data_IF_842370471166
#
_entry.id   IF_842370471166
#
_cell.length_a   1.000
_cell.length_b   1.000
_cell.length_c   1.000
_cell.angle_alpha   90.00
_cell.angle_beta   90.00
_cell.angle_gamma   90.00
#
_symmetry.space_group_name_H-M   'P 1'
#
loop_
_entity.id
_entity.type
_entity.pdbx_description
1 polymer ?
#
# COMPACT_ATOMS: atom_id res chain seq x y z
N UNK A 1 -36.10 -0.06 -1.28
CA UNK A 1 -35.95 -0.67 -0.71
C UNK A 1 -34.97 -0.33 -0.46
N UNK A 2 -34.30 -0.31 0.95
CA UNK A 2 -33.18 0.28 2.02
C UNK A 2 -31.87 -0.12 1.91
N UNK A 3 -31.25 1.03 0.70
CA UNK A 3 -29.76 0.67 1.24
C UNK A 3 -29.75 1.37 2.35
N UNK A 4 -28.74 0.53 2.87
CA UNK A 4 -28.14 0.25 4.38
C UNK A 4 -26.65 0.58 4.01
N UNK A 5 -26.67 2.04 3.68
CA UNK A 5 -25.48 3.21 3.54
C UNK A 5 -24.58 2.22 5.07
N UNK A 6 -23.59 1.61 4.43
CA UNK A 6 -22.60 0.90 5.65
C UNK A 6 -21.86 2.32 6.45
N UNK A 7 -22.17 2.53 7.72
CA UNK A 7 -21.51 3.19 8.51
C UNK A 7 -20.49 3.30 8.44
N UNK A 8 -19.78 4.60 7.76
CA UNK A 8 -18.17 5.18 7.46
C UNK A 8 -17.69 4.78 8.83
N UNK A 9 -16.74 4.32 9.13
CA UNK A 9 -15.91 4.60 9.80
C UNK A 9 -14.35 5.05 9.97
N UNK A 10 -14.25 6.33 10.06
CA UNK A 10 -13.43 7.40 10.44
C UNK A 10 -12.56 6.29 11.63
N UNK A 11 -11.05 6.43 11.13
CA UNK A 11 -10.24 6.54 10.16
C UNK A 11 -10.27 5.38 9.30
N UNK A 12 -9.44 5.63 7.94
CA UNK A 12 -9.26 4.65 7.32
C UNK A 12 -8.22 4.22 7.50
N UNK A 13 -7.62 2.64 7.97
CA UNK A 13 -7.04 2.07 8.37
C UNK A 13 -6.45 0.69 7.64
N UNK A 14 -5.11 0.37 7.59
CA UNK A 14 -4.88 -0.26 6.59
C UNK A 14 -3.63 -1.05 6.55
N UNK A 15 -3.01 -2.03 6.67
CA UNK A 15 -2.04 -2.88 7.02
C UNK A 15 -0.95 -3.31 5.81
N UNK A 16 0.18 -2.65 5.96
CA UNK A 16 1.01 -2.75 4.69
C UNK A 16 2.39 -4.07 4.88
N UNK A 17 2.23 -5.05 4.21
CA UNK A 17 3.09 -6.14 4.42
C UNK A 17 4.17 -5.99 3.54
N UNK A 18 5.47 -5.27 3.60
CA UNK A 18 6.32 -5.23 2.49
C UNK A 18 7.02 -6.43 1.62
N UNK A 19 7.74 -6.15 0.92
CA UNK A 19 8.18 -7.36 -0.42
C UNK A 19 8.17 -8.68 -0.11
N UNK A 20 7.63 -9.56 -0.68
CA UNK A 20 7.78 -11.33 0.18
C UNK A 20 8.64 -11.80 -0.61
N UNK A 21 9.25 -11.70 -1.96
CA UNK A 21 10.02 -12.45 -2.35
C UNK A 21 10.18 -14.13 -2.54
N UNK A 22 8.60 -14.29 -2.35
CA UNK A 22 8.86 -16.25 -2.19
C UNK A 22 9.31 -17.05 -3.19
N UNK A 23 10.14 -17.76 -2.95
CA UNK A 23 10.81 -19.04 -3.63
C UNK A 23 10.58 -20.05 -3.11
N UNK A 24 10.17 -20.52 -2.22
CA UNK A 24 10.42 -22.17 -1.76
C UNK A 24 9.34 -22.22 -0.12
N UNK A 25 8.08 -22.85 -0.10
CA UNK A 25 7.35 -22.97 0.77
C UNK A 25 8.29 -23.07 2.71
N UNK A 26 9.34 -23.70 2.10
CA UNK A 26 9.90 -24.15 3.37
C UNK A 26 11.02 -23.09 3.63
N UNK A 27 11.04 -22.03 3.10
CA UNK A 27 12.14 -20.85 2.98
C UNK A 27 11.29 -19.99 4.33
N UNK A 28 12.53 -19.37 5.03
CA UNK A 28 12.39 -18.40 5.86
C UNK A 28 10.84 -17.27 5.38
N UNK A 29 10.91 -16.56 4.64
CA UNK A 29 9.77 -15.52 3.73
C UNK A 29 8.89 -16.06 4.01
N UNK A 30 8.34 -17.40 3.32
CA UNK A 30 6.92 -18.44 3.19
C UNK A 30 6.65 -18.42 4.82
N UNK A 31 7.66 -18.95 6.04
CA UNK A 31 7.22 -19.18 7.33
C UNK A 31 6.52 -17.90 8.04
N UNK A 32 7.79 -16.54 7.84
CA UNK A 32 7.17 -15.58 7.76
C UNK A 32 6.05 -14.36 7.57
N UNK A 33 6.03 -14.70 6.10
CA UNK A 33 4.42 -14.23 5.64
C UNK A 33 3.31 -15.07 6.56
N UNK A 34 4.07 -16.22 6.61
CA UNK A 34 2.55 -17.27 7.28
C UNK A 34 2.38 -16.43 9.03
N UNK A 35 3.48 -16.15 9.86
CA UNK A 35 3.24 -15.72 10.63
C UNK A 35 2.78 -14.01 11.12
N UNK A 36 2.89 -13.46 9.71
CA UNK A 36 2.13 -12.53 10.19
C UNK A 36 0.68 -12.55 9.50
N UNK A 37 0.10 -13.51 8.76
CA UNK A 37 -1.15 -13.24 8.09
C UNK A 37 -1.95 -13.95 9.77
N UNK A 38 -1.10 -14.57 10.49
CA UNK A 38 -2.06 -15.26 11.59
C UNK A 38 -2.18 -14.75 12.51
N UNK A 39 -0.60 -13.61 12.88
CA UNK A 39 -0.93 -12.53 13.31
C UNK A 39 -2.13 -11.50 13.36
N UNK A 40 -2.10 -11.27 11.82
CA UNK A 40 -2.83 -10.10 11.24
C UNK A 40 -4.95 -10.68 11.98
N UNK A 41 -4.62 -12.00 11.08
CA UNK A 41 -6.18 -12.33 11.62
C UNK A 41 -6.56 -12.69 13.30
N UNK A 42 -5.70 -12.71 14.10
CA UNK A 42 -6.08 -13.14 15.33
C UNK A 42 -6.24 -11.12 15.74
N UNK A 43 -6.07 -10.26 15.58
CA UNK A 43 -6.66 -9.03 15.65
C UNK A 43 -7.61 -8.46 16.10
N UNK A 44 -8.07 -7.89 17.48
CA UNK A 44 -9.11 -7.47 17.67
C UNK A 44 -9.24 -5.57 17.65
N UNK A 45 -10.15 -5.03 17.73
CA UNK A 45 -11.41 -6.01 17.17
C UNK A 45 -11.42 -6.33 15.89
N UNK A 46 -12.39 -7.00 15.53
CA UNK A 46 -12.48 -7.57 14.22
C UNK A 46 -13.33 -6.18 13.05
N UNK A 47 -12.70 -6.00 12.04
CA UNK A 47 -12.86 -5.01 11.00
C UNK A 47 -12.49 -3.68 11.94
N UNK A 48 -11.14 -3.86 12.41
CA UNK A 48 -10.29 -2.73 12.79
C UNK A 48 -9.20 -1.72 11.77
N UNK A 49 -9.21 -2.60 11.16
CA UNK A 49 -8.77 -2.56 9.64
C UNK A 49 -9.64 -2.74 8.32
N UNK A 50 -9.60 -1.81 7.07
CA UNK A 50 -9.80 -1.94 5.93
C UNK A 50 -9.49 -3.00 4.88
N UNK A 51 -8.08 -3.30 5.19
CA UNK A 51 -7.45 -3.96 4.17
C UNK A 51 -5.99 -4.37 4.48
N UNK A 52 -5.36 -5.46 4.27
CA UNK A 52 -3.95 -5.55 4.12
C UNK A 52 -3.57 -5.55 2.78
N UNK A 53 -2.50 -4.80 2.64
CA UNK A 53 -1.93 -4.31 1.14
C UNK A 53 -0.58 -4.97 1.15
N UNK A 54 -0.43 -5.89 -0.06
CA UNK A 54 0.68 -6.28 -0.17
C UNK A 54 1.72 -5.46 -1.65
N UNK A 55 2.64 -4.73 -2.23
CA UNK A 55 2.94 -4.08 -2.29
C UNK A 55 3.37 -4.66 -4.10
N UNK A 56 3.97 -5.50 -4.32
CA UNK A 56 4.15 -6.09 -5.62
C UNK A 56 5.62 -7.10 -4.84
N UNK A 57 6.17 -7.86 -5.81
CA UNK A 57 7.74 -8.44 -5.03
C UNK A 57 6.84 -9.79 -4.72
N UNK A 58 6.04 -10.23 -5.12
CA UNK A 58 4.99 -11.08 -4.19
C UNK A 58 5.49 -12.55 -4.19
N UNK A 59 6.28 -13.20 -5.33
CA UNK A 59 7.30 -13.59 -6.24
C UNK A 59 8.35 -13.70 -6.57
N UNK A 60 9.90 -14.24 -5.92
CA UNK A 60 10.86 -13.54 -6.36
C UNK A 60 11.61 -14.08 -8.27
N UNK A 61 10.83 -14.63 -8.49
CA UNK A 61 11.32 -15.06 -9.99
C UNK A 61 9.64 -14.86 -10.62
N UNK A 62 8.66 -14.77 -10.40
CA UNK A 62 7.08 -14.37 -11.26
C UNK A 62 6.94 -16.33 -11.27
N UNK A 63 7.40 -17.44 -10.73
CA UNK A 63 6.89 -18.60 -11.31
C UNK A 63 5.26 -19.29 -10.79
N UNK A 64 4.63 -19.94 -10.96
CA UNK A 64 3.48 -20.25 -10.30
C UNK A 64 4.05 -21.22 -9.50
N UNK A 65 4.74 -22.19 -9.16
CA UNK A 65 5.25 -22.77 -7.78
C UNK A 65 5.43 -21.72 -6.63
N UNK A 66 5.86 -20.13 -6.71
CA UNK A 66 5.77 -19.01 -5.88
C UNK A 66 4.24 -18.27 -5.48
N UNK A 67 3.80 -17.95 -6.94
CA UNK A 67 2.37 -17.76 -6.43
C UNK A 67 1.70 -19.01 -5.60
N UNK A 68 1.45 -20.13 -6.05
CA UNK A 68 1.24 -20.98 -4.92
C UNK A 68 1.22 -21.25 -3.75
N UNK A 69 2.46 -20.60 -3.16
CA UNK A 69 3.14 -20.38 -1.70
C UNK A 69 2.28 -19.34 -1.16
N UNK A 70 2.03 -18.26 -1.88
CA UNK A 70 0.83 -17.01 -1.77
C UNK A 70 -0.51 -17.25 -1.60
N UNK A 71 -0.93 -18.05 -2.35
CA UNK A 71 -2.24 -18.45 -2.85
C UNK A 71 -2.74 -19.06 -1.49
N UNK A 72 -1.36 -20.54 -0.93
CA UNK A 72 -2.38 -21.31 0.11
C UNK A 72 -1.95 -20.61 1.48
N UNK A 73 -0.80 -19.23 1.71
CA UNK A 73 -1.09 -18.53 2.50
C UNK A 73 -2.64 -17.84 2.95
N UNK A 74 -2.47 -16.83 1.67
CA UNK A 74 -4.03 -16.60 1.78
C UNK A 74 -5.49 -17.14 1.42
N UNK A 75 -5.55 -18.38 1.25
CA UNK A 75 -6.59 -19.71 1.38
C UNK A 75 -7.05 -19.93 2.57
N UNK A 76 -5.78 -19.81 3.98
CA UNK A 76 -6.18 -19.90 5.37
C UNK A 76 -6.54 -19.02 5.98
N UNK A 77 -6.67 -17.53 5.24
CA UNK A 77 -7.19 -16.43 5.97
C UNK A 77 -8.42 -15.78 4.67
N UNK A 78 -9.45 -16.94 5.01
CA UNK A 78 -10.06 -16.22 3.73
C UNK A 78 -10.93 -15.32 4.14
N UNK A 79 -11.40 -14.56 4.85
CA UNK A 79 -11.87 -13.39 5.82
C UNK A 79 -11.01 -12.25 5.62
N UNK A 80 -9.86 -12.27 5.18
CA UNK A 80 -8.57 -11.48 5.65
C UNK A 80 -9.27 -10.45 4.07
N UNK A 81 -9.34 -9.02 4.06
CA UNK A 81 -9.31 -8.29 3.12
C UNK A 81 -7.91 -7.98 2.36
N UNK A 82 -7.84 -8.87 1.51
CA UNK A 82 -6.27 -7.83 0.81
C UNK A 82 -6.41 -7.26 -0.43
N UNK A 83 -5.52 -6.66 -0.42
CA UNK A 83 -5.40 -5.88 -1.54
C UNK A 83 -3.74 -5.95 -2.00
N UNK A 84 -3.58 -6.26 -3.57
CA UNK A 84 -2.08 -6.52 -3.95
C UNK A 84 -1.85 -6.09 -5.11
N UNK A 85 -0.70 -5.53 -5.55
CA UNK A 85 -0.13 -5.25 -6.73
C UNK A 85 0.85 -6.43 -7.72
N UNK A 86 1.33 -6.09 -8.88
CA UNK A 86 2.76 -6.57 -9.05
C UNK A 86 3.50 -5.59 -8.82
N UNK A 87 5.11 -6.68 -8.22
CA UNK A 87 5.95 -6.24 -8.16
C UNK A 87 6.75 -5.78 -9.55
N UNK A 88 8.48 -5.42 -9.85
CA UNK A 88 8.94 -6.30 -11.10
C UNK A 88 9.69 -7.46 -10.92
N UNK A 89 9.76 -8.09 -9.66
CA UNK A 89 10.09 -9.58 -9.37
C UNK A 89 9.00 -10.42 -10.39
N UNK A 90 8.03 -9.91 -9.75
CA UNK A 90 6.62 -10.29 -10.24
C UNK A 90 6.25 -10.71 -11.98
N UNK A 91 6.89 -10.03 -12.93
CA UNK A 91 7.32 -8.99 -14.06
C UNK A 91 8.86 -10.06 -14.87
N UNK A 92 9.42 -10.27 -14.09
CA UNK A 92 10.96 -10.89 -14.36
C UNK A 92 11.42 -11.61 -15.46
N UNK A 93 10.71 -12.64 -15.50
CA UNK A 93 10.67 -12.72 -17.44
C UNK A 93 9.67 -12.39 -18.16
N UNK A 94 9.14 -11.67 -18.28
CA UNK A 94 8.56 -10.69 -19.01
C UNK A 94 7.16 -11.27 -19.59
N UNK A 95 6.56 -12.48 -19.04
CA UNK A 95 5.35 -13.02 -19.02
C UNK A 95 5.14 -13.46 -17.66
N UNK A 96 3.79 -12.77 -17.72
CA UNK A 96 2.59 -12.48 -16.71
C UNK A 96 1.88 -13.81 -16.41
N UNK A 97 1.62 -14.92 -17.42
CA UNK A 97 0.91 -15.54 -17.28
C UNK A 97 0.48 -16.36 -16.29
N UNK A 98 1.46 -16.60 -15.04
CA UNK A 98 1.45 -17.68 -13.88
C UNK A 98 0.88 -16.11 -13.12
N UNK A 99 1.59 -14.95 -13.39
CA UNK A 99 0.53 -13.93 -12.23
C UNK A 99 -0.62 -14.20 -12.36
N UNK A 100 -0.85 -14.22 -14.02
CA UNK A 100 -2.56 -14.05 -14.48
C UNK A 100 -3.46 -15.17 -13.93
N UNK A 101 -2.74 -16.72 -14.00
CA UNK A 101 -3.62 -17.50 -13.37
C UNK A 101 -3.55 -17.30 -12.06
N UNK A 102 -2.33 -16.89 -10.90
CA UNK A 102 -2.46 -16.33 -9.96
C UNK A 102 -4.07 -15.67 -9.63
N UNK A 103 -3.96 -14.37 -10.12
CA UNK A 103 -4.96 -13.34 -10.20
C UNK A 103 -5.96 -14.21 -10.36
N UNK A 104 -6.44 -14.98 -11.88
CA UNK A 104 -7.71 -15.66 -12.14
C UNK A 104 -8.06 -16.04 -10.68
N UNK A 105 -7.42 -16.83 -10.04
CA UNK A 105 -7.86 -18.09 -8.91
C UNK A 105 -7.73 -17.49 -7.51
N UNK A 106 -7.32 -16.20 -7.23
CA UNK A 106 -8.35 -14.82 -6.27
C UNK A 106 -9.36 -14.21 -6.11
N UNK A 107 -10.45 -14.56 -7.41
CA UNK A 107 -11.57 -13.98 -7.61
C UNK A 107 -11.93 -12.31 -7.31
N UNK A 108 -12.86 -12.04 -6.71
CA UNK A 108 -12.97 -10.63 -6.14
C UNK A 108 -12.05 -10.17 -5.47
N UNK A 109 -10.69 -10.50 -4.76
CA UNK A 109 -9.98 -10.33 -4.32
C UNK A 109 -8.83 -9.26 -5.01
N UNK A 110 -8.90 -9.54 -6.04
CA UNK A 110 -7.93 -8.50 -7.46
C UNK A 110 -8.84 -8.48 -8.60
N UNK A 111 -8.90 -6.80 -8.65
CA UNK A 111 -9.85 -6.14 -9.78
C UNK A 111 -9.52 -6.99 -10.59
N UNK A 112 -10.32 -6.97 -12.09
CA UNK A 112 -10.39 -7.69 -13.24
C UNK A 112 -9.32 -6.27 -14.08
N UNK A 113 -7.78 -7.13 -14.53
CA UNK A 113 -6.68 -6.54 -15.22
C UNK A 113 -7.66 -5.10 -15.96
N UNK A 114 -6.82 -4.33 -16.42
CA UNK A 114 -7.21 -3.43 -17.59
C UNK A 114 -5.99 -3.80 -18.64
N UNK A 115 -6.38 -3.74 -19.88
CA UNK A 115 -5.73 -4.15 -20.83
C UNK A 115 -5.72 -2.70 -21.75
N UNK A 116 -4.13 -2.53 -21.73
CA UNK A 116 -3.23 -1.59 -22.57
C UNK A 116 -2.19 -2.04 -23.43
N UNK A 117 -2.47 -1.50 -24.44
CA UNK A 117 -1.18 -1.77 -26.14
C UNK A 117 -0.06 -0.94 -25.20
N UNK A 118 1.17 -1.80 -24.93
CA UNK A 118 2.17 -1.15 -24.63
C UNK A 118 3.08 -0.60 -25.91
N UNK A 119 3.27 0.93 -26.05
CA UNK A 119 3.45 1.66 -27.16
C UNK A 119 5.15 1.49 -27.16
N UNK A 120 5.67 1.61 -25.98
CA UNK A 120 7.40 1.78 -25.84
C UNK A 120 8.01 0.45 -25.81
N UNK A 121 9.04 0.11 -26.22
CA UNK A 121 9.89 -1.04 -25.99
C UNK A 121 10.53 -0.93 -24.33
N UNK A 122 10.43 -2.13 -23.94
CA UNK A 122 11.46 -2.30 -22.31
C UNK A 122 12.91 -1.94 -21.94
N UNK A 123 13.47 -1.39 -21.33
CA UNK A 123 14.66 -0.51 -21.43
C UNK A 123 15.68 -2.40 -21.82
N UNK A 124 17.03 -1.61 -22.63
CA UNK A 124 17.43 -3.22 -23.37
C UNK A 124 16.54 -3.85 -24.92
N UNK A 125 15.66 -3.20 -24.87
CA UNK A 125 15.38 -4.12 -26.06
C UNK A 125 16.24 -4.02 -27.64
N UNK A 126 16.00 -5.32 -28.40
CA UNK A 126 16.42 -4.66 -29.56
C UNK A 126 15.28 -3.98 -30.73
N UNK A 127 15.92 -3.34 -31.77
CA UNK A 127 15.11 -2.48 -32.62
C UNK A 127 13.96 -2.79 -33.10
N UNK A 128 13.82 -4.24 -32.79
CA UNK A 128 12.59 -4.46 -33.13
C UNK A 128 11.57 -5.31 -31.91
N UNK A 129 10.90 -4.48 -31.35
CA UNK A 129 9.70 -4.89 -30.70
C UNK A 129 8.47 -5.06 -30.76
N UNK A 130 7.52 -5.86 -30.82
CA UNK A 130 6.15 -5.88 -31.18
C UNK A 130 5.53 -5.26 -29.92
N UNK A 131 4.38 -4.99 -30.89
CA UNK A 131 3.40 -3.51 -29.59
C UNK A 131 2.34 -4.91 -29.10
N UNK A 132 2.76 -5.15 -27.93
CA UNK A 132 1.58 -6.32 -27.78
C UNK A 132 0.82 -5.90 -26.74
N UNK A 133 -0.49 -6.50 -26.33
CA UNK A 133 -1.63 -5.95 -25.33
C UNK A 133 -0.88 -6.74 -24.27
N UNK A 134 -0.47 -5.78 -22.97
CA UNK A 134 -0.50 -6.01 -21.50
C UNK A 134 -1.21 -6.10 -20.74
N UNK A 135 -1.96 -6.77 -19.80
CA UNK A 135 -2.80 -6.66 -18.39
C UNK A 135 -1.68 -5.62 -17.89
N UNK A 136 -2.81 -4.70 -17.63
CA UNK A 136 -2.26 -4.20 -15.98
C UNK A 136 -3.14 -4.40 -15.25
N UNK A 137 -2.59 -4.29 -13.54
CA UNK A 137 -4.08 -4.13 -12.46
C UNK A 137 -4.10 -3.23 -11.72
N UNK A 138 -4.66 -2.23 -12.35
CA UNK A 138 -5.12 -0.80 -11.89
C UNK A 138 -6.53 -0.63 -11.61
N UNK A 139 -6.40 -0.65 -10.39
CA UNK A 139 -8.05 -0.14 -9.64
C UNK A 139 -7.60 1.25 -9.07
N UNK A 140 -9.48 1.65 -8.83
CA UNK A 140 -9.70 3.14 -7.53
C UNK A 140 -10.80 2.43 -6.71
N UNK A 141 -10.47 2.42 -5.98
CA UNK A 141 -11.72 2.10 -4.69
C UNK A 141 -11.77 3.35 -3.63
N UNK A 142 -13.14 4.01 -3.37
CA UNK A 142 -13.35 4.98 -2.32
C UNK A 142 -13.86 3.98 -0.68
N UNK A 143 -12.77 4.32 -0.23
CA UNK A 143 -12.59 3.25 1.25
C UNK A 143 -12.84 4.52 2.22
N UNK A 144 -13.74 4.33 3.05
CA UNK A 144 -13.76 5.09 4.25
C UNK A 144 -13.71 6.48 3.48
N UNK A 145 -13.93 7.27 2.89
CA UNK A 145 -13.87 8.87 2.54
C UNK A 145 -12.73 8.97 1.97
N UNK A 146 -11.44 8.09 1.51
CA UNK A 146 -10.64 8.40 0.98
C UNK A 146 -10.44 6.99 -0.69
N UNK A 147 -9.91 8.35 -1.60
CA UNK A 147 -9.79 6.98 -2.65
C UNK A 147 -8.90 6.70 -2.52
N UNK A 148 -8.57 5.29 -2.63
CA UNK A 148 -7.42 4.19 -3.02
C UNK A 148 -7.22 3.90 -4.00
N UNK A 149 -6.24 4.23 -5.15
CA UNK A 149 -5.64 3.95 -6.13
C UNK A 149 -4.47 2.68 -6.61
N UNK A 150 -4.74 1.96 -6.96
CA UNK A 150 -3.85 0.44 -6.71
C UNK A 150 -3.39 0.87 -8.04
N UNK A 151 -1.88 1.02 -8.49
CA UNK A 151 -1.25 1.34 -9.48
C UNK A 151 0.12 0.20 -9.93
N UNK A 152 -0.56 -0.62 -11.03
CA UNK A 152 0.70 -1.48 -11.57
C UNK A 152 1.60 -1.10 -12.94
N UNK A 153 2.58 -0.46 -12.22
CA UNK A 153 3.85 0.63 -12.61
C UNK A 153 4.43 -0.68 -13.77
N UNK A 154 4.80 -1.52 -13.25
CA UNK A 154 6.04 -2.53 -14.24
C UNK A 154 6.34 -2.46 -15.46
N UNK A 155 7.07 -2.48 -15.77
CA UNK A 155 6.81 -2.87 -17.32
C UNK A 155 7.26 -4.19 -17.54
N UNK A 156 6.69 -4.97 -18.90
CA UNK A 156 7.30 -6.41 -19.07
C UNK A 156 8.70 -6.65 -19.46
N UNK A 157 9.50 -7.30 -18.36
CA UNK A 157 10.96 -7.55 -19.18
C UNK A 157 11.25 -8.84 -19.72
N UNK A 158 12.34 -9.13 -20.08
CA UNK A 158 13.22 -9.53 -21.22
C UNK A 158 13.00 -10.79 -21.26
N UNK A 159 12.41 -12.12 -20.71
CA UNK A 159 12.51 -13.29 -20.73
C UNK A 159 13.64 -13.94 -20.12
N UNK A 160 14.42 -13.28 -19.49
CA UNK A 160 15.90 -12.84 -18.95
C UNK A 160 15.57 -12.33 -16.97
N UNK A 161 16.46 -12.85 -16.74
CA UNK A 161 16.34 -12.73 -14.84
C UNK A 161 17.60 -11.20 -14.67
N UNK A 162 16.98 -10.16 -14.38
CA UNK A 162 17.77 -8.98 -14.42
C UNK A 162 17.99 -8.04 -15.68
N UNK A 163 16.96 -8.51 -16.80
CA UNK A 163 17.39 -7.60 -17.77
C UNK A 163 15.94 -7.24 -18.10
N UNK A 164 15.71 -5.72 -18.63
CA UNK A 164 14.32 -5.21 -18.84
C UNK A 164 13.32 -5.11 -17.30
N UNK A 165 13.69 -4.92 -16.59
CA UNK A 165 12.91 -4.75 -15.17
C UNK A 165 12.88 -3.36 -15.70
N UNK A 166 12.04 -2.36 -15.58
CA UNK A 166 11.57 -0.73 -15.30
C UNK A 166 10.68 -0.63 -14.92
N UNK A 167 10.29 0.63 -14.46
CA UNK A 167 9.13 1.10 -14.07
C UNK A 167 8.79 2.09 -15.23
N UNK A 168 7.20 1.39 -16.08
CA UNK A 168 6.92 3.20 -16.74
C UNK A 168 4.93 2.66 -16.76
N UNK A 169 4.76 4.16 -17.31
CA UNK A 169 2.84 3.91 -17.16
C UNK A 169 2.92 4.12 -18.70
N UNK A 170 2.11 3.81 -19.40
CA UNK A 170 1.46 3.94 -20.52
C UNK A 170 0.86 4.66 -20.75
N UNK A 171 0.20 5.49 -21.79
CA UNK A 171 -0.12 6.57 -22.19
C UNK A 171 -1.79 6.74 -22.06
N UNK A 172 -2.44 5.27 -21.77
CA UNK A 172 -3.75 5.06 -21.54
C UNK A 172 -3.79 5.00 -19.68
N UNK A 173 -2.74 4.39 -19.34
CA UNK A 173 -2.65 4.23 -17.77
C UNK A 173 -2.41 5.27 -17.11
N UNK A 174 -1.34 6.25 -17.62
CA UNK A 174 -1.21 7.61 -17.25
C UNK A 174 -2.79 8.90 -17.28
N UNK A 175 -3.33 8.41 -18.54
CA UNK A 175 -4.53 9.21 -18.61
C UNK A 175 -5.60 8.22 -17.45
N UNK A 176 -5.81 7.25 -17.64
CA UNK A 176 -6.49 6.83 -16.66
C UNK A 176 -6.52 7.17 -14.85
N UNK A 177 -4.81 7.63 -14.62
CA UNK A 177 -4.70 8.29 -13.01
C UNK A 177 -4.43 9.31 -13.28
N UNK A 178 -4.50 10.34 -14.08
CA UNK A 178 -4.83 11.44 -14.01
C UNK A 178 -6.44 11.71 -13.96
N UNK A 179 -7.45 11.23 -14.36
CA UNK A 179 -8.68 11.22 -14.37
C UNK A 179 -9.31 10.97 -12.81
N UNK A 180 -9.02 9.85 -12.49
CA UNK A 180 -9.05 9.53 -11.08
C UNK A 180 -8.51 10.71 -10.01
N UNK A 181 -7.25 10.97 -10.22
CA UNK A 181 -6.83 11.95 -9.34
C UNK A 181 -7.63 13.52 -9.37
N UNK A 182 -7.74 13.99 -10.62
CA UNK A 182 -8.33 15.10 -11.27
C UNK A 182 -10.03 15.10 -10.79
N UNK A 183 -10.52 13.80 -11.03
CA UNK A 183 -11.89 13.75 -10.12
C UNK A 183 -11.98 13.74 -8.26
N UNK A 184 -10.80 12.90 -8.02
CA UNK A 184 -11.07 13.06 -6.36
C UNK A 184 -10.54 14.40 -5.85
N UNK A 185 -9.41 15.29 -6.79
CA UNK A 185 -9.15 16.73 -6.56
C UNK A 185 -10.59 17.36 -6.69
N UNK A 186 -11.31 16.97 -7.36
CA UNK A 186 -12.56 18.31 -8.00
C UNK A 186 -13.50 18.00 -7.06
N UNK A 187 -13.90 16.75 -6.55
CA UNK A 187 -14.43 16.16 -5.49
C UNK A 187 -14.42 16.97 -4.02
N UNK A 188 -12.98 17.31 -3.73
CA UNK A 188 -11.92 16.74 -2.71
C UNK A 188 -12.09 15.47 -1.41
N UNK A 189 -12.06 14.69 -2.63
CA UNK A 189 -11.79 13.22 -1.55
C UNK A 189 -10.18 13.92 -1.67
N UNK A 190 -9.53 13.02 -0.46
CA UNK A 190 -8.08 12.53 0.04
C UNK A 190 -8.28 11.25 -1.15
N UNK A 191 -6.50 11.51 -1.71
CA UNK A 191 -6.46 10.04 -2.55
C UNK A 191 -5.05 9.54 -1.42
N UNK A 192 -4.94 8.39 -1.22
CA UNK A 192 -3.97 7.19 -1.25
C UNK A 192 -3.41 6.82 -2.67
N UNK A 193 -2.64 6.61 -3.36
CA UNK A 193 -1.42 6.15 -4.19
C UNK A 193 -1.22 4.48 -3.74
N UNK A 194 -1.30 3.65 -4.25
CA UNK A 194 -0.50 2.06 -4.17
C UNK A 194 0.08 1.45 -5.12
N UNK A 195 1.31 1.77 -5.29
CA UNK A 195 2.04 1.44 -6.11
C UNK A 195 3.40 0.94 -5.76
N UNK A 196 4.11 -0.14 -6.45
CA UNK A 196 5.48 -0.83 -6.41
C UNK A 196 6.64 0.10 -6.09
N UNK A 197 7.30 1.10 -6.75
CA UNK A 197 8.08 1.88 -6.96
C UNK A 197 8.28 3.20 -6.70
N UNK A 198 8.71 4.49 -6.09
CA UNK A 198 9.02 5.80 -6.61
C UNK A 198 8.42 5.84 -7.53
N UNK A 199 7.51 7.40 -8.10
CA UNK A 199 7.40 7.98 -9.65
C UNK A 199 9.04 8.15 -9.94
N UNK A 200 10.00 8.79 -9.03
CA UNK A 200 11.58 8.82 -9.58
C UNK A 200 11.95 7.48 -10.74
N UNK A 201 11.45 6.27 -9.71
CA UNK A 201 11.61 5.14 -10.80
C UNK A 201 12.13 4.91 -12.43
N UNK A 202 10.43 5.75 -12.34
CA UNK A 202 9.80 5.55 -13.91
C UNK A 202 11.05 5.44 -14.88
N UNK A 203 11.08 5.01 -15.74
CA UNK A 203 12.39 5.09 -16.76
C UNK A 203 12.53 6.47 -17.28
N UNK A 204 10.93 6.84 -17.97
CA UNK A 204 11.16 8.06 -18.90
C UNK A 204 11.38 9.13 -17.89
N UNK A 205 12.43 10.33 -18.40
CA UNK A 205 12.19 11.22 -17.37
C UNK A 205 10.76 12.45 -17.25
N UNK A 206 10.44 12.33 -18.52
CA UNK A 206 9.09 13.14 -18.66
C UNK A 206 7.74 12.21 -17.86
N UNK A 207 8.29 11.09 -17.97
CA UNK A 207 6.79 10.42 -17.04
C UNK A 207 7.35 10.86 -15.57
N UNK A 208 8.63 10.69 -15.09
CA UNK A 208 8.42 11.14 -13.71
C UNK A 208 8.05 12.39 -13.31
N UNK A 209 8.31 13.37 -14.20
CA UNK A 209 8.14 14.70 -13.98
C UNK A 209 6.54 14.92 -14.35
N UNK A 210 5.55 13.93 -14.99
CA UNK A 210 4.35 14.59 -15.52
C UNK A 210 3.66 13.82 -14.06
N UNK A 211 3.96 12.30 -13.93
CA UNK A 211 3.10 11.56 -12.20
C UNK A 211 4.04 12.26 -10.94
N UNK A 212 5.12 12.69 -10.87
CA UNK A 212 5.38 13.96 -10.03
C UNK A 212 4.78 15.18 -9.57
N UNK A 213 4.74 15.92 -11.03
CA UNK A 213 3.77 16.76 -11.24
C UNK A 213 2.10 16.54 -10.58
N UNK A 214 1.72 15.72 -11.08
CA UNK A 214 0.42 14.98 -11.24
C UNK A 214 0.09 15.08 -9.29
N UNK A 215 0.82 14.38 -8.55
CA UNK A 215 0.28 13.81 -7.34
C UNK A 215 0.50 15.36 -6.92
N UNK A 216 1.70 15.87 -7.05
CA UNK A 216 1.80 17.85 -6.21
C UNK A 216 0.32 18.26 -6.42
N UNK A 217 0.28 18.28 -7.68
CA UNK A 217 -1.02 19.14 -7.73
C UNK A 217 -2.22 18.89 -7.92
N UNK A 218 -2.47 17.60 -7.50
CA UNK A 218 -3.70 16.87 -7.04
C UNK A 218 -4.11 16.87 -5.60
N UNK A 219 -2.82 16.88 -4.93
CA UNK A 219 -2.54 16.86 -3.60
C UNK A 219 -2.65 15.21 -2.99
N UNK A 220 -1.79 14.34 -3.66
CA UNK A 220 -1.75 13.15 -3.15
C UNK A 220 -1.58 13.09 -1.69
N UNK A 221 -1.99 12.36 -0.90
CA UNK A 221 -1.82 12.07 0.63
C UNK A 221 -0.71 11.68 0.82
N UNK A 222 -0.81 10.17 0.36
CA UNK A 222 0.08 8.91 0.85
C UNK A 222 0.31 8.31 -0.46
N UNK A 223 1.64 7.81 -0.61
CA UNK A 223 2.00 7.07 -1.91
C UNK A 223 2.75 5.59 -1.00
N UNK A 224 1.95 5.10 -0.99
CA UNK A 224 2.59 3.60 -0.31
C UNK A 224 3.23 2.95 -1.20
N UNK A 225 4.43 2.20 -1.09
CA UNK A 225 5.83 1.42 -1.74
C UNK A 225 6.16 0.43 -1.10
N UNK A 226 6.44 -0.96 -2.36
CA UNK A 226 7.73 -1.84 -1.88
C UNK A 226 8.76 -1.31 -2.30
N UNK A 227 9.64 -2.05 -3.00
CA UNK A 227 10.89 -2.28 -3.39
C UNK A 227 11.75 -1.67 -3.24
N UNK A 228 11.81 -0.80 -2.10
CA UNK A 228 13.32 -0.66 -0.87
C UNK A 228 13.23 -1.21 -0.11
N UNK A 229 12.84 -2.71 0.02
CA UNK A 229 13.34 -3.08 1.17
C UNK A 229 13.37 -2.97 2.97
N UNK A 230 12.98 -1.19 2.75
CA UNK A 230 13.43 -0.65 4.17
C UNK A 230 11.96 0.02 4.60
N UNK A 231 12.12 0.14 6.01
CA UNK A 231 10.97 1.43 6.46
C UNK A 231 11.49 2.71 6.11
N UNK A 232 10.56 3.22 4.97
CA UNK A 232 11.20 4.27 4.29
C UNK A 232 9.95 5.76 4.69
N UNK A 233 10.15 6.67 4.90
CA UNK A 233 9.29 7.73 5.41
C UNK A 233 10.00 9.06 4.51
N UNK A 234 9.14 9.62 3.17
CA UNK A 234 9.65 10.41 2.72
C UNK A 234 9.07 11.65 2.12
N UNK A 235 8.52 12.91 3.48
CA UNK A 235 7.06 13.91 3.02
C UNK A 235 8.13 14.20 2.19
N UNK A 236 7.05 14.99 0.83
CA UNK A 236 7.64 16.10 -0.18
C UNK A 236 7.02 17.60 0.47
N UNK A 237 6.66 17.26 1.18
CA UNK A 237 5.86 18.62 1.73
C UNK A 237 4.25 18.87 1.14
N UNK A 238 3.55 17.65 0.15
CA UNK A 238 2.10 17.75 -0.35
C UNK A 238 1.84 16.16 0.02
N UNK A 239 2.60 15.22 -0.04
CA UNK A 239 2.70 13.77 -0.37
C UNK A 239 3.35 13.18 0.85
N UNK A 240 3.03 12.44 1.53
CA UNK A 240 3.50 11.18 2.29
C UNK A 240 4.23 10.16 1.82
N UNK A 241 5.61 9.78 0.91
CA UNK A 241 5.99 7.98 0.36
C UNK A 241 6.41 7.73 1.65
N UNK A 242 6.10 6.61 1.59
CA UNK A 242 6.30 5.71 2.70
C UNK A 242 6.30 4.26 1.93
N UNK A 243 7.62 3.37 3.05
CA UNK A 243 7.42 1.88 2.31
C UNK A 243 7.75 1.37 3.41
N UNK A 244 7.21 0.03 3.47
CA UNK A 244 7.54 -1.43 4.32
C UNK A 244 8.02 -1.50 4.26
N UNK A 245 9.43 -2.51 4.83
CA UNK A 245 10.21 -3.40 4.98
C UNK A 245 9.89 -4.22 3.92
N UNK A 246 11.09 -5.18 3.25
CA UNK A 246 10.92 -6.11 2.85
C UNK A 246 10.71 -7.57 3.87
N UNK A 247 9.28 -8.36 3.65
CA UNK A 247 9.52 -9.65 4.32
C UNK A 247 10.50 -10.80 3.97
N UNK A 248 10.82 -10.65 2.68
CA UNK A 248 11.99 -11.44 1.43
C UNK A 248 13.01 -11.22 1.51
N UNK A 249 13.64 -10.29 1.41
CA UNK A 249 14.64 -9.33 1.27
C UNK A 249 15.08 -8.33 2.04
N UNK A 250 14.33 -8.33 3.29
CA UNK A 250 14.90 -7.92 4.43
C UNK A 250 16.23 -7.52 5.11
N UNK A 251 16.68 -5.78 5.02
CA UNK A 251 18.25 -5.56 5.14
C UNK A 251 18.40 -4.71 6.35
N UNK A 252 17.35 -4.78 7.71
CA UNK A 252 17.54 -4.60 8.99
C UNK A 252 16.18 -5.01 9.75
N UNK A 253 16.32 -5.42 10.78
CA UNK A 253 15.92 -5.84 12.10
C UNK A 253 14.56 -6.80 11.72
N UNK A 254 13.68 -7.34 12.81
CA UNK A 254 12.93 -8.12 12.84
C UNK A 254 11.28 -8.08 11.87
N UNK A 255 11.31 -8.90 10.97
CA UNK A 255 9.81 -8.77 9.98
C UNK A 255 8.47 -8.21 10.57
N UNK A 256 7.77 -7.45 9.98
CA UNK A 256 6.20 -7.35 10.63
C UNK A 256 5.74 -6.83 9.01
N UNK A 257 4.51 -5.90 9.72
CA UNK A 257 3.80 -5.08 9.00
C UNK A 257 3.78 -3.33 9.35
N UNK A 258 3.59 -2.76 8.21
CA UNK A 258 3.09 -1.35 8.89
C UNK A 258 1.72 -1.02 9.14
N UNK A 259 1.13 0.04 10.11
CA UNK A 259 -0.13 0.20 10.35
C UNK A 259 0.02 1.23 10.15
N UNK A 260 -1.66 1.64 9.02
CA UNK A 260 -1.59 3.37 8.46
C UNK A 260 -3.36 3.44 8.78
N UNK A 261 -2.98 4.78 9.26
CA UNK A 261 -4.35 5.58 9.20
C UNK A 261 -4.37 6.51 8.42
N UNK A 262 -5.17 7.03 7.93
CA UNK A 262 -5.68 8.34 7.51
C UNK A 262 -7.36 9.35 8.11
N UNK A 263 -6.63 9.82 9.13
CA UNK A 263 -7.96 10.08 10.59
C UNK A 263 -8.36 12.13 9.95
N UNK A 264 -9.10 12.25 9.25
CA UNK A 264 -9.39 13.43 8.85
C UNK A 264 -8.21 14.47 8.02
N UNK A 265 -7.73 14.90 8.29
CA UNK A 265 -6.42 15.74 7.72
C UNK A 265 -5.00 15.38 7.84
N UNK A 266 -4.99 13.95 8.96
CA UNK A 266 -3.56 13.55 9.62
C UNK A 266 -3.52 12.26 8.94
N UNK A 267 -2.07 12.07 8.23
CA UNK A 267 -1.31 10.83 7.71
C UNK A 267 -0.50 9.96 8.99
N UNK A 268 -0.87 9.19 9.69
CA UNK A 268 -0.22 8.35 10.80
C UNK A 268 0.50 6.74 10.10
N UNK A 269 1.50 6.29 10.74
CA UNK A 269 2.28 5.63 9.51
C UNK A 269 3.19 4.75 11.06
N UNK A 270 2.99 3.83 11.01
CA UNK A 270 3.96 3.03 12.42
C UNK A 270 4.79 1.48 11.89
N UNK A 271 5.45 0.84 11.84
CA UNK A 271 5.97 -0.74 11.43
C UNK A 271 6.07 -1.05 12.96
N UNK A 272 5.27 -2.37 13.21
CA UNK A 272 5.00 -3.34 13.71
C UNK A 272 5.72 -4.64 13.39
N UNK A 273 6.56 -4.67 14.16
CA UNK A 273 8.08 -5.92 13.92
C UNK A 273 6.66 -7.17 14.98
N UNK A 274 7.42 -8.25 14.15
CA UNK A 274 6.43 -9.92 14.92
C UNK A 274 7.02 -10.29 16.20
N UNK A 275 8.20 -9.27 16.72
CA UNK A 275 8.67 -10.02 17.49
C UNK A 275 7.99 -8.78 18.73
N UNK A 276 7.62 -8.04 18.88
CA UNK A 276 6.86 -7.00 19.38
C UNK A 276 5.61 -7.64 20.08
N UNK A 277 5.91 -7.33 21.35
CA UNK A 277 4.35 -7.59 22.21
C UNK A 277 3.31 -6.68 22.10
N UNK A 278 2.33 -7.29 21.99
CA UNK A 278 0.59 -6.59 21.88
C UNK A 278 0.85 -6.01 23.47
N UNK A 279 0.01 -4.85 23.37
CA UNK A 279 -0.75 -4.09 22.47
C UNK A 279 0.01 -3.47 21.37
N UNK A 280 0.31 -3.36 20.48
CA UNK A 280 0.36 -2.09 19.53
C UNK A 280 -0.50 -0.98 19.57
N UNK A 281 0.08 0.70 19.45
CA UNK A 281 -0.71 1.79 19.74
C UNK A 281 -0.28 2.55 18.82
N UNK A 282 -1.06 3.08 17.72
CA UNK A 282 -0.48 4.29 16.40
C UNK A 282 -1.37 5.09 16.99
N UNK A 283 -0.85 6.50 17.22
CA UNK A 283 -1.73 8.02 17.43
C UNK A 283 -2.17 7.97 16.15
N UNK A 284 -3.47 8.18 15.78
CA UNK A 284 -4.47 9.18 14.19
C UNK A 284 -4.30 10.34 14.46
N UNK A 285 -4.50 11.00 15.90
CA UNK A 285 -4.85 12.50 16.11
C UNK A 285 -4.30 12.93 17.15
N UNK A 286 -3.50 13.79 17.42
CA UNK A 286 -3.09 14.92 16.59
C UNK A 286 -1.68 14.50 15.51
N UNK A 287 -1.74 14.88 14.63
CA UNK A 287 -0.15 14.71 13.75
C UNK A 287 0.87 14.48 13.85
N UNK A 288 1.79 13.35 13.79
CA UNK A 288 3.16 13.67 14.05
C UNK A 288 3.64 14.85 12.93
N UNK A 289 4.28 16.06 13.31
CA UNK A 289 5.02 17.38 12.57
C UNK A 289 5.56 16.29 11.53
N UNK A 290 6.91 15.72 11.62
CA UNK A 290 7.43 15.47 11.43
C UNK A 290 7.25 14.35 9.55
N UNK A 291 5.47 13.85 9.37
CA UNK A 291 4.82 13.37 8.44
C UNK A 291 3.92 14.34 7.94
N UNK A 292 4.29 15.13 8.44
CA UNK A 292 2.13 15.90 7.97
C UNK A 292 2.62 16.69 6.61
N UNK A 293 1.85 16.43 5.73
CA UNK A 293 1.53 16.43 4.11
C UNK A 293 0.84 18.08 4.01
N UNK A 294 0.38 18.74 4.93
CA UNK A 294 -0.50 20.01 5.11
C UNK A 294 0.41 20.66 5.89
N UNK A 295 0.32 22.43 5.63
CA UNK A 295 0.59 23.03 6.33
C UNK A 295 0.21 23.30 7.85
N UNK A 296 1.02 23.41 9.14
CA UNK A 296 0.35 22.93 10.17
C UNK A 296 -0.49 23.79 11.04
N UNK A 297 -1.21 23.72 10.91
CA UNK A 297 -2.39 24.30 11.41
C UNK A 297 -3.01 24.16 12.84
N UNK A 298 -4.24 24.26 13.29
CA UNK A 298 -4.89 23.82 14.72
C UNK A 298 -5.88 22.53 13.85
N UNK A 299 -6.49 23.47 12.69
CA UNK A 299 -7.62 22.21 11.72
C UNK A 299 -6.63 21.28 11.21
N UNK A 300 -5.51 20.98 10.36
CA UNK A 300 -5.12 20.45 9.64
C UNK A 300 -3.78 19.62 10.45
N UNK A 301 -3.66 19.74 11.99
CA UNK A 301 -3.10 18.82 12.77
C UNK A 301 -3.46 18.06 13.56
N UNK A 302 -5.05 18.18 13.42
CA UNK A 302 -6.19 17.48 14.24
C UNK A 302 -5.82 18.16 16.07
N UNK A 303 -5.61 19.40 15.57
CA UNK A 303 -5.29 20.37 17.30
C UNK A 303 -6.36 20.83 17.39
N UNK A 304 -7.47 20.93 16.91
CA UNK A 304 -8.52 22.39 17.12
C UNK A 304 -9.01 22.05 18.67
N UNK A 305 -9.60 23.09 18.94
CA UNK A 305 -9.95 23.20 20.37
C UNK A 305 -11.18 23.22 20.45
N UNK A 306 -12.04 22.31 21.43
CA UNK A 306 -13.57 21.60 21.46
C UNK A 306 -14.27 23.08 22.77
N UNK A 307 -15.32 23.17 22.91
CA UNK A 307 -15.86 24.13 23.66
C UNK A 307 -15.35 24.46 24.88
N UNK A 308 -14.82 23.35 25.20
CA UNK A 308 -13.99 23.36 26.55
C UNK A 308 -12.18 23.57 26.61
N UNK A 309 -11.89 23.73 25.28
CA UNK A 309 -10.40 24.07 25.23
C UNK A 309 -9.28 22.79 25.49
N UNK A 310 -10.10 22.00 24.96
CA UNK A 310 -9.75 20.49 24.83
C UNK A 310 -9.13 20.17 23.39
N UNK A 311 -8.36 19.22 23.62
CA UNK A 311 -7.76 18.95 21.97
C UNK A 311 -8.21 16.99 22.15
N UNK A 312 -9.20 16.84 21.35
CA UNK A 312 -9.45 15.05 20.72
C UNK A 312 -8.05 14.55 20.19
N UNK A 313 -7.76 13.61 20.90
CA UNK A 313 -6.99 12.33 20.60
C UNK A 313 -7.57 10.91 20.09
N UNK A 314 -7.07 10.98 18.77
CA UNK A 314 -7.42 9.77 18.12
C UNK A 314 -6.01 8.13 18.05
N UNK A 315 -6.97 7.21 18.35
CA UNK A 315 -5.63 6.15 18.53
C UNK A 315 -6.39 4.55 18.04
N UNK A 316 -5.37 4.03 17.11
CA UNK A 316 -5.79 2.69 16.67
C UNK A 316 -4.94 1.81 17.67
N UNK A 317 -5.91 0.48 17.89
CA UNK A 317 -4.93 -0.45 18.88
C UNK A 317 -5.27 -1.98 18.10
N UNK A 318 -4.04 -1.93 18.11
CA UNK A 318 -4.23 -3.44 17.46
C UNK A 318 -3.56 -4.30 18.57
N UNK A 319 -4.38 -5.33 19.27
CA UNK A 319 -4.62 -6.18 20.44
C UNK A 319 -4.61 -7.01 19.94
N UNK A 320 -4.36 -8.62 20.68
CA UNK A 320 -4.66 -10.07 20.83
C UNK A 320 -6.11 -10.06 21.39
N UNK A 321 -6.32 -9.17 22.54
CA UNK A 321 -7.14 -9.38 23.05
C UNK A 321 -7.80 -7.70 23.62
N UNK A 322 -9.19 -7.82 23.51
CA UNK A 322 -9.86 -6.17 23.83
C UNK A 322 -8.88 -5.26 24.98
N UNK A 323 -8.89 -4.32 24.66
CA UNK A 323 -7.99 -3.45 26.03
C UNK A 323 -9.27 -3.57 27.13
N UNK A 324 -8.63 -3.60 28.43
CA UNK A 324 -9.67 -3.46 29.61
C UNK A 324 -9.73 -2.01 30.13
N UNK A 325 -8.93 -0.79 29.52
CA UNK A 325 -8.52 0.41 29.77
C UNK A 325 -7.48 0.87 28.80
N UNK A 326 -8.38 2.17 29.05
CA UNK A 326 -6.62 3.03 27.60
C UNK A 326 -6.49 4.47 28.63
N UNK A 327 -5.75 4.75 28.91
CA UNK A 327 -5.00 5.52 29.17
C UNK A 327 -4.24 6.70 28.15
N UNK A 328 -4.02 7.74 28.71
CA UNK A 328 -3.56 9.13 27.41
C UNK A 328 -2.12 9.99 28.56
N UNK A 329 -1.64 10.64 28.47
CA UNK A 329 -1.05 11.83 28.65
C UNK A 329 -0.12 12.43 27.40
N UNK A 330 0.22 13.69 28.09
CA UNK A 330 0.97 14.45 27.12
C UNK A 330 2.12 14.41 27.26
N UNK A 331 3.17 14.35 27.45
CA UNK A 331 4.71 14.59 27.40
C UNK A 331 4.88 13.58 29.02
N UNK A 332 5.28 14.49 30.24
CA UNK A 332 5.07 14.15 31.64
C UNK A 332 4.22 14.31 32.32
N UNK A 333 3.18 14.93 31.78
CA UNK A 333 1.89 15.16 32.32
C UNK A 333 1.18 14.08 33.15
N UNK A 334 0.05 13.70 34.06
CA UNK A 334 -0.77 13.08 34.74
C UNK A 334 -1.11 12.12 33.31
N UNK A 335 -1.43 10.98 33.86
CA UNK A 335 -2.22 10.38 33.05
C UNK A 335 -3.98 10.42 33.38
N UNK A 336 -4.34 10.16 32.11
CA UNK A 336 -6.08 10.58 31.93
C UNK A 336 -6.66 9.60 31.29
N UNK A 337 -7.65 9.39 32.10
CA UNK A 337 -8.23 8.31 31.61
C UNK A 337 -9.61 8.84 30.56
#
# INVERSE_FOLDING_TARGET
MSDTAAHRRDPLVFLHVGDLHLQDAEAQNARDLNAILDQIATLVPHGLFDFVYLPGDLAENGYAAEYQILKAALDRHPDLPVQLIPGDHDRQHGRMDDFHAFAASLGARLPAPMIWDLEQPPSGCPETWPILPIPHYCASADIQGVRCLFVDMISPGFGRKAIGLDFRLGRPQTQWLSAQLTDAAARKIPCAVFMHAYPDDLREPDERLDIGGLFWGTRVRLVEMGHTHYNELAPDGRTLYAAARSVGQNEDGSVGYAVDASDGPVTSWRFRALDRTTPFVLITSPADRRVATRPITPASSGMELDAEGRISGGAVVLSDAPPDYVHCRVDTGPWLR
#
